data_IF_993346591687
#
_entry.id   IF_993346591687
#
_cell.length_a   1.000
_cell.length_b   1.000
_cell.length_c   1.000
_cell.angle_alpha   90.00
_cell.angle_beta   90.00
_cell.angle_gamma   90.00
#
_symmetry.space_group_name_H-M   'P 1'
#
loop_
_entity.id
_entity.type
_entity.pdbx_description
1 polymer ?
#
# COMPACT_ATOMS: atom_id res chain seq x y z
N UNK A 1 13.89 32.86 -36.28
CA UNK A 1 12.56 32.40 -37.54
C UNK A 1 12.07 31.07 -37.15
N UNK A 2 10.98 31.32 -36.83
CA UNK A 2 9.95 30.20 -36.05
C UNK A 2 8.90 29.35 -37.20
N UNK A 3 8.93 28.27 -36.77
CA UNK A 3 8.25 27.23 -37.55
C UNK A 3 7.62 25.98 -36.64
N UNK A 4 6.32 26.59 -36.29
CA UNK A 4 5.35 26.09 -35.94
C UNK A 4 4.31 25.38 -36.61
N UNK A 5 3.99 23.91 -37.08
CA UNK A 5 2.93 23.69 -37.90
C UNK A 5 2.33 22.62 -37.06
N UNK A 6 0.80 22.77 -36.51
CA UNK A 6 -0.12 22.19 -35.56
C UNK A 6 -0.80 22.02 -36.88
N UNK A 7 -1.55 21.02 -37.01
CA UNK A 7 -2.57 20.73 -38.18
C UNK A 7 -2.97 19.28 -37.55
N UNK A 8 -4.09 19.57 -37.03
CA UNK A 8 -5.58 18.45 -37.43
C UNK A 8 -7.01 19.30 -37.45
N UNK A 9 -7.22 19.93 -38.24
CA UNK A 9 -8.58 19.88 -38.51
C UNK A 9 -9.75 18.56 -38.92
N UNK A 10 -11.19 18.50 -38.13
CA UNK A 10 -11.58 17.43 -38.16
C UNK A 10 -13.07 17.55 -37.57
N UNK A 11 -13.99 18.32 -37.91
CA UNK A 11 -15.02 19.00 -37.26
C UNK A 11 -16.15 18.20 -38.46
N UNK A 12 -17.06 17.10 -37.37
CA UNK A 12 -17.97 16.40 -38.36
C UNK A 12 -19.32 16.44 -37.77
N UNK A 13 -20.23 17.02 -37.25
CA UNK A 13 -21.45 17.11 -36.37
C UNK A 13 -22.21 15.84 -37.63
N UNK A 14 -23.16 15.28 -37.16
CA UNK A 14 -24.77 14.72 -37.42
C UNK A 14 -24.66 13.63 -36.01
N UNK A 15 -26.33 13.54 -35.65
CA UNK A 15 -27.66 14.13 -36.02
C UNK A 15 -28.56 13.92 -34.53
N UNK A 16 -29.26 14.59 -34.23
CA UNK A 16 -30.30 14.69 -33.11
C UNK A 16 -31.56 13.55 -34.20
N UNK A 17 -32.16 12.66 -33.35
CA UNK A 17 -33.46 12.55 -33.83
C UNK A 17 -34.44 11.58 -32.67
N UNK A 18 -35.25 12.10 -32.26
CA UNK A 18 -36.16 11.52 -31.26
C UNK A 18 -36.86 10.68 -31.92
N UNK A 19 -37.06 9.46 -31.29
CA UNK A 19 -38.23 8.46 -31.78
C UNK A 19 -38.76 7.52 -30.21
N UNK A 20 -39.74 7.68 -29.40
CA UNK A 20 -40.26 7.07 -28.48
C UNK A 20 -41.81 6.47 -29.48
N UNK A 21 -42.31 5.03 -29.53
CA UNK A 21 -43.53 5.03 -29.01
C UNK A 21 -43.78 3.55 -28.06
N UNK A 22 -44.37 3.82 -27.16
CA UNK A 22 -45.50 2.63 -27.10
C UNK A 22 -45.10 1.75 -25.49
N UNK A 23 -46.21 1.61 -24.60
CA UNK A 23 -45.99 0.21 -23.61
C UNK A 23 -46.19 -1.10 -24.79
N UNK A 24 -45.55 -1.81 -24.37
CA UNK A 24 -46.07 -3.59 -24.85
C UNK A 24 -45.94 -4.30 -23.70
N UNK A 25 -46.95 -4.73 -22.71
CA UNK A 25 -47.47 -5.82 -21.71
C UNK A 25 -47.33 -6.84 -22.19
N UNK A 26 -46.04 -8.16 -22.21
CA UNK A 26 -46.60 -9.43 -21.53
C UNK A 26 -44.95 -10.09 -21.53
N UNK A 27 -45.00 -11.74 -21.63
CA UNK A 27 -44.60 -11.77 -19.34
C UNK A 27 -44.00 -12.57 -19.01
N UNK A 28 -44.01 -12.89 -17.75
CA UNK A 28 -43.03 -13.41 -16.91
C UNK A 28 -42.78 -14.69 -17.39
N UNK A 29 -41.19 -14.94 -17.58
CA UNK A 29 -40.91 -16.45 -17.99
C UNK A 29 -40.52 -16.49 -15.95
N UNK A 30 -41.49 -17.85 -15.68
CA UNK A 30 -41.55 -18.26 -14.43
C UNK A 30 -39.73 -19.42 -14.88
N UNK A 31 -38.78 -19.35 -13.77
CA UNK A 31 -37.81 -19.63 -14.05
C UNK A 31 -36.50 -18.96 -12.80
N UNK A 32 -36.56 -19.05 -11.66
CA UNK A 32 -36.13 -19.00 -10.73
C UNK A 32 -34.84 -20.01 -10.95
N UNK A 33 -33.88 -19.93 -11.50
CA UNK A 33 -32.69 -21.04 -10.99
C UNK A 33 -32.44 -20.44 -9.88
N UNK A 34 -32.44 -21.14 -8.79
CA UNK A 34 -31.98 -20.88 -7.37
C UNK A 34 -30.59 -20.60 -7.98
N UNK A 35 -29.50 -19.54 -7.95
CA UNK A 35 -28.24 -19.46 -7.71
C UNK A 35 -27.82 -19.67 -6.41
N UNK A 36 -27.59 -20.53 -6.21
CA UNK A 36 -26.84 -21.37 -4.76
C UNK A 36 -26.15 -20.18 -4.54
N UNK A 37 -25.65 -18.77 -3.76
CA UNK A 37 -24.60 -18.38 -3.07
C UNK A 37 -23.82 -19.38 -2.56
N UNK A 38 -23.08 -19.78 -3.58
CA UNK A 38 -22.13 -20.24 -2.75
C UNK A 38 -21.31 -19.23 -1.46
N UNK A 39 -21.26 -19.43 -0.24
CA UNK A 39 -20.87 -19.01 0.69
C UNK A 39 -19.46 -18.59 0.47
N UNK A 40 -18.91 -17.32 0.41
CA UNK A 40 -17.99 -17.47 0.49
C UNK A 40 -16.79 -18.25 1.58
N UNK A 41 -15.87 -19.45 1.13
CA UNK A 41 -15.55 -20.12 1.65
C UNK A 41 -14.34 -18.83 2.58
N UNK A 42 -14.45 -18.96 4.04
CA UNK A 42 -13.91 -18.38 4.98
C UNK A 42 -12.61 -18.16 4.50
N UNK A 43 -12.13 -16.71 4.47
CA UNK A 43 -10.83 -16.01 4.08
C UNK A 43 -9.72 -16.85 4.44
N UNK A 44 -8.85 -18.03 3.73
CA UNK A 44 -8.04 -18.31 4.43
C UNK A 44 -7.24 -17.19 5.54
N UNK A 45 -7.23 -17.43 6.73
CA UNK A 45 -6.29 -16.44 7.45
C UNK A 45 -5.06 -16.14 7.44
N UNK A 46 -4.11 -15.33 8.20
CA UNK A 46 -3.54 -14.53 7.86
C UNK A 46 -2.58 -15.37 8.11
N UNK A 47 -1.68 -15.93 7.11
CA UNK A 47 0.28 -16.89 7.30
C UNK A 47 0.93 -16.17 7.51
N UNK A 48 1.37 -16.84 8.50
CA UNK A 48 2.71 -16.11 9.35
C UNK A 48 4.12 -16.72 8.73
N UNK A 49 5.16 -16.60 8.40
CA UNK A 49 6.46 -17.26 8.08
C UNK A 49 7.61 -16.68 8.95
N UNK A 50 8.38 -17.33 9.65
CA UNK A 50 8.21 -18.88 9.76
C UNK A 50 6.60 -18.78 10.77
N UNK A 51 6.66 -20.37 10.59
CA UNK A 51 4.79 -20.39 11.33
C UNK A 51 4.95 -20.04 12.76
N UNK A 52 5.72 -20.24 13.15
CA UNK A 52 5.91 -19.93 14.69
C UNK A 52 6.32 -18.53 15.13
N UNK A 53 6.73 -17.38 14.20
CA UNK A 53 6.51 -16.30 14.17
C UNK A 53 6.12 -15.96 15.32
N UNK A 54 6.86 -15.18 16.30
CA UNK A 54 5.50 -14.76 17.61
C UNK A 54 5.16 -13.41 17.10
N UNK A 55 3.78 -13.23 17.56
CA UNK A 55 3.36 -11.79 17.35
C UNK A 55 3.40 -10.33 18.39
N UNK A 56 3.82 -9.60 17.72
CA UNK A 56 4.46 -8.74 18.86
C UNK A 56 3.12 -7.31 19.09
N UNK A 57 3.33 -6.91 20.32
CA UNK A 57 2.41 -5.84 20.49
C UNK A 57 2.17 -4.79 19.15
N UNK A 58 1.13 -4.21 18.91
CA UNK A 58 0.86 -3.44 17.62
C UNK A 58 0.63 -4.22 16.25
N UNK A 59 1.08 -4.99 16.22
CA UNK A 59 0.84 -6.02 14.89
C UNK A 59 -0.91 -5.97 14.61
N UNK A 60 -1.84 -5.89 16.01
CA UNK A 60 -3.19 -6.24 15.33
C UNK A 60 -3.72 -4.60 14.54
N UNK A 61 -3.28 -3.32 14.88
CA UNK A 61 -3.30 -1.57 14.49
C UNK A 61 -2.82 -2.10 13.32
N UNK A 62 -1.57 -2.82 12.89
CA UNK A 62 -1.13 -2.70 11.49
C UNK A 62 -2.37 -3.39 10.62
N UNK A 63 -2.61 -4.54 10.97
CA UNK A 63 -3.66 -5.69 10.58
C UNK A 63 -4.89 -5.11 10.20
N UNK A 64 -5.40 -4.37 11.32
CA UNK A 64 -6.75 -3.40 11.31
C UNK A 64 -6.85 -2.40 10.26
N UNK A 65 -5.69 -1.18 10.40
CA UNK A 65 -5.43 -0.44 9.22
C UNK A 65 -5.34 -0.52 7.88
N UNK A 66 -4.61 -2.29 7.04
CA UNK A 66 -5.00 -2.25 5.77
C UNK A 66 -6.43 -3.22 6.03
N UNK A 67 -6.93 -3.62 6.85
CA UNK A 67 -8.20 -4.24 6.91
C UNK A 67 -9.54 -2.89 6.48
N UNK A 68 -8.90 -1.81 7.11
CA UNK A 68 -9.87 -0.54 6.88
C UNK A 68 -9.69 0.19 5.48
N UNK A 69 -8.52 0.00 4.73
CA UNK A 69 -8.80 0.60 3.45
C UNK A 69 -8.79 -0.80 2.42
N UNK A 70 -9.55 -1.88 2.72
CA UNK A 70 -9.84 -2.80 1.99
C UNK A 70 -8.35 -3.85 1.48
N UNK A 71 -7.83 -3.57 1.87
CA UNK A 71 -6.56 -4.17 1.67
C UNK A 71 -6.54 -5.80 2.81
N UNK A 72 -7.29 -6.46 3.06
CA UNK A 72 -6.59 -7.34 4.27
C UNK A 72 -5.57 -7.89 4.23
N UNK A 73 -4.68 -8.22 5.28
CA UNK A 73 -3.55 -8.59 5.26
C UNK A 73 -3.53 -10.26 5.05
N UNK A 74 -2.85 -10.88 4.33
CA UNK A 74 -2.54 -12.39 4.41
C UNK A 74 -1.45 -12.96 4.59
N UNK A 75 -0.34 -12.08 4.17
CA UNK A 75 0.90 -12.66 5.23
C UNK A 75 1.65 -11.72 5.91
N UNK A 76 2.58 -12.09 7.25
CA UNK A 76 2.89 -11.44 8.23
C UNK A 76 4.57 -12.25 8.33
N UNK A 77 4.91 -12.03 7.99
CA UNK A 77 6.92 -12.19 8.16
C UNK A 77 7.76 -11.99 8.69
N UNK A 78 8.90 -12.28 8.64
CA UNK A 78 10.03 -11.39 9.52
C UNK A 78 10.21 -10.87 8.81
N UNK A 79 11.00 -9.75 9.27
CA UNK A 79 11.32 -8.35 8.30
C UNK A 79 12.87 -7.89 8.19
N UNK A 80 13.61 -7.52 7.15
CA UNK A 80 14.74 -7.09 7.09
C UNK A 80 15.37 -5.76 7.64
N UNK A 81 14.19 -5.15 7.91
CA UNK A 81 14.33 -3.79 8.44
C UNK A 81 14.57 -3.73 10.27
N UNK A 82 14.98 -4.61 10.80
CA UNK A 82 15.19 -4.70 12.17
C UNK A 82 15.91 -3.66 12.81
N UNK A 83 17.12 -3.60 11.95
CA UNK A 83 18.32 -2.17 11.87
C UNK A 83 18.61 -1.57 11.36
N UNK A 84 17.22 -0.81 10.55
CA UNK A 84 17.15 0.00 9.54
C UNK A 84 17.28 1.78 9.99
N UNK A 85 17.14 1.79 11.40
CA UNK A 85 17.08 2.79 12.33
C UNK A 85 18.50 2.74 13.88
N UNK A 86 19.27 2.08 12.90
CA UNK A 86 20.46 2.05 13.72
C UNK A 86 20.79 1.11 14.99
N UNK A 87 19.86 0.34 14.91
CA UNK A 87 19.83 -0.45 16.55
C UNK A 87 18.91 -1.46 15.98
N UNK A 88 18.86 -2.63 16.86
CA UNK A 88 18.03 -4.04 16.34
C UNK A 88 16.81 -3.41 17.19
N UNK A 89 15.16 -3.72 16.41
CA UNK A 89 13.85 -3.09 16.67
C UNK A 89 13.21 -4.24 16.14
N UNK A 90 12.17 -5.07 17.33
CA UNK A 90 11.08 -5.70 16.21
C UNK A 90 10.78 -5.22 15.02
N UNK A 91 10.63 -6.07 13.73
CA UNK A 91 10.17 -5.46 12.82
C UNK A 91 9.49 -6.52 12.43
N UNK A 92 8.06 -6.41 11.49
CA UNK A 92 7.11 -7.43 10.91
C UNK A 92 7.44 -7.06 8.99
N UNK A 93 7.45 -7.66 8.15
CA UNK A 93 6.74 -7.56 6.92
C UNK A 93 5.55 -7.98 6.79
N UNK A 94 4.24 -7.03 6.11
CA UNK A 94 2.73 -7.30 6.13
C UNK A 94 2.47 -7.53 4.53
N UNK A 95 2.03 -8.37 3.68
CA UNK A 95 1.48 -8.26 2.98
C UNK A 95 0.15 -8.59 2.45
N UNK A 96 -1.02 -7.55 1.53
CA UNK A 96 -1.74 -8.01 1.10
C UNK A 96 -2.19 -9.10 0.08
N UNK A 97 -0.64 -9.62 -0.21
CA UNK A 97 -1.35 -10.65 -1.45
C UNK A 97 -0.54 -11.76 -0.68
N UNK A 98 -1.01 -12.97 -0.89
CA UNK A 98 -0.66 -14.45 -0.52
C UNK A 98 1.12 -14.88 -1.01
N UNK A 99 0.99 -14.15 -2.20
CA UNK A 99 2.90 -14.05 -2.69
C UNK A 99 3.47 -12.64 -2.36
N UNK A 100 4.85 -12.64 -2.28
CA UNK A 100 5.39 -11.50 -2.65
C UNK A 100 5.27 -10.29 -3.64
N UNK A 101 5.40 -9.27 -3.33
CA UNK A 101 5.34 -7.91 -4.99
C UNK A 101 4.31 -7.96 -4.97
N UNK A 102 2.66 -7.64 -3.91
CA UNK A 102 1.61 -6.94 -4.23
C UNK A 102 0.98 -6.34 -3.05
N UNK A 103 1.82 -5.04 -2.31
CA UNK A 103 0.76 -4.55 -1.59
C UNK A 103 1.53 -5.30 -0.41
N UNK A 104 2.38 -4.26 -0.13
CA UNK A 104 2.74 -4.38 1.35
C UNK A 104 3.60 -3.13 2.16
N UNK A 105 4.29 -3.77 3.45
CA UNK A 105 5.50 -2.91 3.97
C UNK A 105 6.06 -3.26 5.25
N UNK A 106 7.22 -3.31 5.33
CA UNK A 106 8.32 -3.28 6.35
C UNK A 106 7.93 -2.31 7.50
N UNK A 107 7.28 -3.11 8.67
CA UNK A 107 6.84 -2.15 9.86
C UNK A 107 8.12 -2.48 10.98
N UNK A 108 8.67 -1.42 11.23
CA UNK A 108 9.48 -1.09 12.77
C UNK A 108 8.64 -0.96 14.29
N UNK A 109 8.59 -1.52 14.70
CA UNK A 109 7.70 -1.74 15.87
C UNK A 109 8.66 -0.61 17.05
N UNK A 110 8.04 0.35 17.43
CA UNK A 110 8.60 1.30 18.56
C UNK A 110 8.35 1.13 20.05
N UNK A 111 9.30 1.04 20.90
CA UNK A 111 8.83 0.95 22.08
C UNK A 111 8.73 2.09 23.16
N UNK A 112 8.52 3.25 22.82
CA UNK A 112 8.48 4.29 22.88
C UNK A 112 9.54 5.55 22.18
N UNK A 113 9.85 7.11 22.30
CA UNK A 113 10.41 7.85 21.28
C UNK A 113 11.52 7.16 20.74
N UNK A 114 11.66 7.11 19.80
CA UNK A 114 12.93 6.73 18.97
C UNK A 114 13.91 8.24 18.48
N UNK A 115 13.28 9.30 18.64
CA UNK A 115 14.19 10.90 18.73
C UNK A 115 13.67 10.85 17.28
N UNK A 116 14.36 12.39 16.76
CA UNK A 116 13.78 12.68 15.50
C UNK A 116 14.61 11.59 14.39
N UNK A 117 13.83 11.06 13.55
CA UNK A 117 14.24 10.38 12.39
C UNK A 117 13.86 10.84 11.41
N UNK A 118 14.73 11.28 10.30
CA UNK A 118 14.69 11.91 9.15
C UNK A 118 15.28 10.57 8.18
N UNK A 119 14.44 10.57 6.84
CA UNK A 119 14.54 9.94 5.47
C UNK A 119 14.93 11.00 4.12
N UNK A 120 15.81 11.15 3.79
CA UNK A 120 16.35 11.69 2.88
C UNK A 120 15.99 10.73 1.65
N UNK A 121 15.67 10.88 0.52
CA UNK A 121 15.38 9.97 -0.58
C UNK A 121 16.44 11.40 -1.63
N UNK A 122 17.10 10.64 -3.09
CA UNK A 122 17.89 11.25 -4.16
C UNK A 122 17.98 10.25 -4.91
N UNK A 123 17.80 10.64 -5.95
CA UNK A 123 17.90 9.83 -7.54
C UNK A 123 19.15 9.15 -7.28
N UNK A 124 19.07 7.70 -7.90
CA UNK A 124 20.03 7.07 -8.07
C UNK A 124 20.41 7.03 -9.54
N UNK A 125 21.21 5.86 -9.68
CA UNK A 125 21.12 5.47 -11.16
C UNK A 125 19.86 4.08 -11.40
N UNK A 126 19.40 4.34 -12.97
CA UNK A 126 18.77 3.24 -13.54
C UNK A 126 17.36 3.43 -12.60
N UNK A 127 16.99 4.39 -12.43
CA UNK A 127 15.12 4.39 -11.83
C UNK A 127 15.24 3.96 -10.24
N UNK A 128 16.68 3.53 -9.79
CA UNK A 128 16.53 3.59 -8.14
C UNK A 128 16.46 4.79 -7.59
N UNK A 129 16.06 4.70 -6.31
CA UNK A 129 16.15 5.66 -5.04
C UNK A 129 17.30 5.05 -4.11
N UNK A 130 18.02 6.10 -3.76
CA UNK A 130 19.30 6.10 -2.53
C UNK A 130 18.53 6.82 -1.49
N UNK A 131 18.29 6.62 -0.41
CA UNK A 131 18.04 6.86 1.32
C UNK A 131 18.71 6.80 2.04
N UNK A 132 18.82 7.52 2.71
CA UNK A 132 19.43 7.95 3.87
C UNK A 132 18.77 7.84 5.22
N UNK A 133 18.85 7.33 6.22
CA UNK A 133 18.30 7.46 6.91
C UNK A 133 19.20 7.89 8.31
N UNK A 134 18.70 9.13 9.13
CA UNK A 134 19.08 9.49 10.51
C UNK A 134 18.35 9.74 11.82
N UNK A 135 18.64 8.96 12.25
CA UNK A 135 18.17 9.15 13.93
C UNK A 135 18.70 10.15 14.57
N UNK A 136 18.24 11.61 15.43
CA UNK A 136 18.91 12.40 16.18
C UNK A 136 20.27 13.23 15.49
N UNK A 137 20.16 13.37 14.32
CA UNK A 137 21.17 13.97 13.13
C UNK A 137 22.24 12.59 13.05
N UNK A 138 22.37 12.00 13.51
CA UNK A 138 23.21 10.74 13.74
C UNK A 138 22.98 9.86 12.54
N UNK A 139 23.74 9.37 11.36
CA UNK A 139 23.00 8.30 10.35
C UNK A 139 22.94 7.07 10.76
N UNK A 140 21.98 6.00 10.45
CA UNK A 140 21.35 4.70 11.09
C UNK A 140 22.24 3.62 10.28
N UNK A 141 22.73 4.20 9.46
CA UNK A 141 23.34 2.85 8.56
C UNK A 141 24.32 3.99 7.50
N UNK A 142 24.34 2.80 6.55
CA UNK A 142 24.56 3.10 4.80
C UNK A 142 23.63 4.17 4.30
N UNK A 143 23.54 4.47 3.11
CA UNK A 143 22.74 4.66 2.21
C UNK A 143 22.47 3.48 1.56
N UNK A 144 20.87 3.11 1.55
CA UNK A 144 20.25 2.19 1.28
C UNK A 144 19.65 2.18 -0.59
N UNK A 145 20.10 1.72 -1.43
CA UNK A 145 19.74 1.70 -3.37
C UNK A 145 18.61 0.43 -3.01
N UNK A 146 17.75 1.26 -3.41
CA UNK A 146 16.34 0.57 -3.55
C UNK A 146 15.69 1.16 -4.82
N UNK A 147 14.36 0.18 -4.60
CA UNK A 147 13.16 0.81 -5.19
C UNK A 147 12.62 1.65 -4.45
N UNK A 148 12.01 2.32 -5.61
CA UNK A 148 11.02 3.54 -4.51
C UNK A 148 10.04 3.10 -3.89
N UNK A 149 10.32 3.53 -1.97
CA UNK A 149 9.57 3.08 -1.20
C UNK A 149 9.37 3.84 -0.58
N UNK A 150 8.25 4.38 0.24
CA UNK A 150 7.15 5.24 0.61
C UNK A 150 7.56 5.36 2.52
N UNK A 151 8.23 5.97 3.18
CA UNK A 151 8.49 5.86 4.36
C UNK A 151 7.54 6.76 5.16
N UNK A 152 6.95 6.63 6.41
CA UNK A 152 6.29 7.03 7.53
C UNK A 152 6.93 6.83 9.10
N UNK A 153 6.40 8.05 9.70
CA UNK A 153 6.57 7.39 11.42
C UNK A 153 5.65 8.46 12.18
N UNK A 154 5.60 7.64 13.37
CA UNK A 154 4.19 8.10 14.25
C UNK A 154 4.56 6.97 15.51
N UNK A 155 4.11 7.62 16.20
CA UNK A 155 3.49 6.95 17.77
C UNK A 155 3.69 5.38 17.69
N UNK A 156 4.89 4.92 18.26
CA UNK A 156 5.07 3.38 18.14
C UNK A 156 5.73 2.20 16.88
N UNK A 157 5.22 3.24 15.35
CA UNK A 157 5.97 2.46 13.87
C UNK A 157 6.92 3.43 13.55
N UNK A 158 7.49 3.07 12.88
CA UNK A 158 8.65 3.24 11.42
C UNK A 158 8.14 2.35 10.30
N UNK A 159 7.59 3.03 9.09
CA UNK A 159 6.45 2.02 7.85
C UNK A 159 7.72 2.23 7.05
N UNK A 160 8.39 1.26 6.30
CA UNK A 160 8.33 1.23 4.65
C UNK A 160 7.51 0.65 3.77
N UNK A 161 6.82 1.26 3.55
CA UNK A 161 5.97 1.07 2.26
C UNK A 161 6.24 0.57 0.98
N UNK A 162 5.99 0.00 0.32
CA UNK A 162 6.15 -0.22 -1.20
C UNK A 162 5.48 -0.09 -2.48
N UNK A 163 4.24 0.77 -2.12
CA UNK A 163 3.05 1.68 -2.65
C UNK A 163 2.32 2.27 -1.78
N UNK A 164 2.03 3.47 -2.69
CA UNK A 164 1.24 4.60 -2.43
C UNK A 164 0.11 3.92 -1.50
N UNK A 165 -0.77 2.99 -2.00
CA UNK A 165 -1.95 2.71 -1.64
C UNK A 165 -1.49 1.72 -0.06
N UNK A 166 -0.34 1.04 0.13
CA UNK A 166 -0.38 0.71 1.59
C UNK A 166 0.07 1.52 2.35
N UNK A 167 0.95 3.16 1.93
CA UNK A 167 1.43 4.27 2.28
C UNK A 167 0.14 4.78 3.26
N UNK A 168 -0.66 5.38 2.16
CA UNK A 168 -2.25 5.84 2.78
C UNK A 168 -3.05 5.25 3.73
N UNK A 169 -2.72 3.94 3.41
CA UNK A 169 -3.53 2.87 4.48
C UNK A 169 -3.00 3.02 5.82
N UNK A 170 -1.74 2.77 5.56
CA UNK A 170 -1.10 3.01 7.20
C UNK A 170 -1.08 4.04 8.12
N UNK A 171 -0.49 5.57 6.78
CA UNK A 171 -0.76 6.67 7.43
C UNK A 171 -1.86 6.95 8.28
N UNK A 172 -3.12 6.63 7.72
CA UNK A 172 -4.57 7.02 8.38
C UNK A 172 -5.06 6.23 9.00
N UNK A 173 -4.34 4.98 9.44
CA UNK A 173 -5.17 3.88 10.23
C UNK A 173 -3.97 3.62 11.76
N UNK A 174 -2.84 4.23 11.36
CA UNK A 174 -1.58 4.46 12.71
C UNK A 174 -1.53 6.16 12.72
N UNK A 175 -2.20 6.87 11.80
CA UNK A 175 -1.98 8.09 12.70
C UNK A 175 -0.19 8.67 11.93
N UNK A 176 0.04 7.55 10.84
CA UNK A 176 1.57 8.80 10.64
C UNK A 176 1.74 9.27 9.30
N UNK A 177 3.12 9.96 9.86
CA UNK A 177 3.28 11.65 9.48
C UNK A 177 4.66 10.79 8.17
N UNK A 178 5.04 11.40 6.87
CA UNK A 178 6.43 11.23 6.28
C UNK A 178 7.15 11.61 6.83
N UNK A 179 8.46 11.35 7.31
CA UNK A 179 9.18 11.79 7.99
C UNK A 179 9.79 13.03 7.12
N UNK A 180 10.66 14.23 7.73
CA UNK A 180 11.64 14.93 7.10
C UNK A 180 12.71 14.74 6.54
N UNK A 181 13.19 15.39 6.04
CA UNK A 181 14.44 15.47 5.13
C UNK A 181 15.31 17.08 5.96
#
# INVERSE_FOLDING_TARGET
MSARRVVVCGFVLLAASCVAPGPVSRPAPTGAVERVASSPSPAAGIRREPADLPVLPGENAVVAAFAHAGMPVRLIGGSKSESLLGGRRPARVFTAAEEWGAGGADVVFLEEGIGDVRVCATPGSSGRTIYTISVNGSSAGGPIDGQLEIFSIGPGYFVQAYDVRTSDALRQGLGLTAPAC
#
